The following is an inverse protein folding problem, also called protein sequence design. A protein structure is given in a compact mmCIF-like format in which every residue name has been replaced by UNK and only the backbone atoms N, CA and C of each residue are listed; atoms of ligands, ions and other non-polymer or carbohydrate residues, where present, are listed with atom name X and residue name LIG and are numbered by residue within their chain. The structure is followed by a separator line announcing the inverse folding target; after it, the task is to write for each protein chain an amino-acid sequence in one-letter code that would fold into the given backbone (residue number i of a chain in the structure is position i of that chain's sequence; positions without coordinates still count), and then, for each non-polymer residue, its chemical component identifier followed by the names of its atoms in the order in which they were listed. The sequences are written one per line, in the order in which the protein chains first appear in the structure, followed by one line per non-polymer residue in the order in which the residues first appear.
data_IF_735604784910
#
_entry.id   IF_735604784910
#
_cell.length_a   1.000
_cell.length_b   1.000
_cell.length_c   1.000
_cell.angle_alpha   90.00
_cell.angle_beta   90.00
_cell.angle_gamma   90.00
#
_symmetry.space_group_name_H-M   'P 1'
#
loop_
_entity.id
_entity.type
_entity.pdbx_description
1 polymer ?
#
# COMPACT_ATOMS: atom_id res chain seq x y z
N UNK A 1 6.37 2.70 -16.16
CA UNK A 1 7.08 1.57 -16.08
C UNK A 1 8.00 1.42 -14.87
N UNK A 2 7.77 1.69 -13.67
CA UNK A 2 7.66 1.79 -12.41
C UNK A 2 7.07 1.12 -11.47
N UNK A 3 5.39 1.28 -11.68
CA UNK A 3 4.14 0.78 -11.02
C UNK A 3 3.78 -0.73 -11.28
N UNK A 4 3.89 -1.12 -12.77
CA UNK A 4 4.28 -2.14 -12.60
C UNK A 4 5.48 -3.59 -11.68
N UNK A 5 6.46 -2.77 -11.92
CA UNK A 5 7.20 -3.21 -11.20
C UNK A 5 6.91 -3.69 -9.54
N UNK A 6 6.33 -2.71 -8.73
CA UNK A 6 5.70 -2.85 -7.67
C UNK A 6 4.49 -3.97 -7.60
N UNK A 7 3.53 -3.79 -8.53
CA UNK A 7 2.44 -4.36 -8.52
C UNK A 7 3.02 -6.24 -8.64
N UNK A 8 4.26 -6.13 -9.01
CA UNK A 8 4.56 -7.34 -9.59
C UNK A 8 5.42 -8.02 -8.69
N UNK A 9 6.03 -6.99 -8.02
CA UNK A 9 6.91 -7.61 -6.26
C UNK A 9 5.74 -7.88 -5.40
N UNK A 10 4.85 -7.66 -5.49
CA UNK A 10 3.30 -6.94 -4.45
C UNK A 10 2.40 -8.85 -4.47
N UNK A 11 2.67 -9.01 -5.91
CA UNK A 11 2.06 -10.40 -6.08
C UNK A 11 3.11 -11.36 -5.94
N UNK A 12 4.25 -11.53 -5.96
CA UNK A 12 5.29 -12.35 -5.59
C UNK A 12 5.33 -12.75 -4.27
N UNK A 13 5.57 -11.79 -3.35
CA UNK A 13 5.60 -11.66 -1.93
C UNK A 13 4.58 -12.27 -1.46
N UNK A 14 3.04 -11.97 -1.94
CA UNK A 14 1.64 -12.75 -1.84
C UNK A 14 2.14 -13.97 -2.01
N UNK A 15 2.29 -14.29 -2.79
CA UNK A 15 2.94 -16.02 -3.57
C UNK A 15 3.75 -17.02 -2.68
N UNK A 16 4.55 -16.01 -1.80
CA UNK A 16 5.58 -17.10 -1.29
C UNK A 16 4.89 -17.35 -0.06
N UNK A 17 3.98 -15.89 0.32
CA UNK A 17 3.72 -16.04 1.61
C UNK A 17 2.50 -17.26 1.75
N UNK A 18 2.01 -17.51 0.52
CA UNK A 18 1.50 -18.71 0.18
C UNK A 18 1.88 -20.37 0.21
N UNK A 19 3.28 -20.08 -0.31
CA UNK A 19 3.60 -21.71 -0.34
C UNK A 19 4.70 -21.92 0.72
N UNK A 20 5.17 -20.96 1.57
CA UNK A 20 6.13 -21.22 2.68
C UNK A 20 5.82 -21.66 3.89
N UNK A 21 4.58 -22.29 3.52
CA UNK A 21 4.06 -22.72 5.12
C UNK A 21 3.27 -24.84 4.73
N UNK A 22 4.36 -25.07 4.16
CA UNK A 22 3.89 -26.74 3.81
C UNK A 22 5.28 -27.44 3.53
N UNK A 23 6.70 -27.38 3.82
CA UNK A 23 7.83 -28.59 3.82
C UNK A 23 8.81 -28.29 4.47
N UNK A 24 8.04 -28.94 5.66
CA UNK A 24 9.70 -29.64 6.34
C UNK A 24 8.95 -31.25 7.30
N UNK A 25 9.60 -31.84 6.01
CA UNK A 25 9.54 -33.08 5.88
C UNK A 25 10.03 -33.86 7.23
N UNK A 26 9.21 -34.54 7.82
CA UNK A 26 9.51 -35.31 9.08
C UNK A 26 10.67 -36.22 8.74
N UNK A 27 11.61 -35.71 10.04
CA UNK A 27 12.28 -36.90 10.32
C UNK A 27 11.93 -38.09 11.21
N UNK A 28 11.77 -39.20 11.45
CA UNK A 28 11.50 -40.03 12.27
C UNK A 28 11.60 -39.96 13.33
N UNK A 29 11.14 -39.83 14.56
CA UNK A 29 11.42 -39.51 15.77
C UNK A 29 12.10 -40.83 16.72
N UNK A 30 13.44 -40.76 17.18
CA UNK A 30 13.97 -41.68 18.43
C UNK A 30 13.09 -41.93 19.40
N UNK A 31 13.07 -42.95 20.59
CA UNK A 31 12.26 -43.21 21.59
C UNK A 31 12.38 -42.35 22.99
N UNK A 32 11.17 -42.10 23.88
CA UNK A 32 10.96 -41.22 24.74
C UNK A 32 11.47 -41.26 25.69
N UNK A 33 12.62 -40.13 25.52
CA UNK A 33 13.20 -39.60 27.14
C UNK A 33 12.84 -38.81 27.61
N UNK A 34 12.51 -38.65 29.43
CA UNK A 34 11.53 -38.11 30.58
C UNK A 34 11.52 -36.67 30.18
N UNK A 35 10.86 -35.91 30.02
CA UNK A 35 10.69 -34.61 29.24
C UNK A 35 10.73 -33.41 31.16
N UNK A 36 11.49 -32.50 31.07
CA UNK A 36 12.01 -31.63 31.67
C UNK A 36 10.72 -30.74 31.52
N UNK A 37 10.09 -30.18 32.87
CA UNK A 37 9.12 -29.38 32.82
C UNK A 37 9.11 -28.51 32.06
N UNK A 38 7.96 -27.74 31.08
CA UNK A 38 7.69 -27.21 30.04
C UNK A 38 7.14 -25.30 30.49
N UNK A 39 7.73 -25.16 31.90
CA UNK A 39 6.79 -23.99 32.31
C UNK A 39 7.05 -22.60 31.78
N UNK A 40 8.32 -22.10 31.46
CA UNK A 40 8.67 -20.78 30.85
C UNK A 40 8.58 -20.64 29.52
N UNK A 41 8.68 -21.65 28.15
CA UNK A 41 8.84 -21.73 26.88
C UNK A 41 7.37 -21.08 26.62
N UNK A 42 6.40 -21.02 27.15
CA UNK A 42 4.81 -20.55 26.76
C UNK A 42 4.92 -19.22 26.77
N UNK A 43 5.07 -18.44 27.75
CA UNK A 43 5.28 -16.88 28.14
C UNK A 43 6.00 -16.38 26.97
N UNK A 44 7.36 -16.60 27.05
CA UNK A 44 7.95 -16.22 25.64
C UNK A 44 7.86 -16.06 24.48
N UNK A 45 6.77 -17.28 23.88
CA UNK A 45 5.92 -17.56 23.29
C UNK A 45 5.08 -16.04 22.64
N UNK A 46 4.33 -16.11 23.90
CA UNK A 46 2.87 -15.38 23.57
C UNK A 46 3.83 -13.99 23.53
N UNK A 47 4.81 -13.31 24.49
CA UNK A 47 5.30 -12.15 24.16
C UNK A 47 5.93 -11.91 22.98
N UNK A 48 6.31 -12.87 22.45
CA UNK A 48 7.39 -12.53 20.88
C UNK A 48 6.21 -12.22 19.80
N UNK A 49 4.75 -12.87 19.74
CA UNK A 49 3.83 -12.97 18.99
C UNK A 49 3.32 -11.91 19.55
N UNK A 50 2.66 -11.01 20.00
CA UNK A 50 2.51 -9.78 20.87
C UNK A 50 3.44 -8.70 20.16
N UNK A 51 4.67 -9.07 20.51
CA UNK A 51 5.47 -7.84 19.82
C UNK A 51 5.76 -7.89 18.18
N UNK A 52 5.33 -9.13 17.39
CA UNK A 52 5.01 -9.26 16.05
C UNK A 52 4.07 -8.59 15.37
N UNK A 53 2.72 -8.74 16.58
CA UNK A 53 1.54 -8.55 16.04
C UNK A 53 1.68 -6.78 16.11
N UNK A 54 1.99 -6.11 17.15
CA UNK A 54 2.73 -4.85 17.00
C UNK A 54 3.40 -4.19 15.86
N UNK A 55 4.58 -5.08 15.71
CA UNK A 55 4.88 -4.77 14.67
C UNK A 55 4.02 -4.42 13.29
N UNK A 56 3.32 -5.55 13.12
CA UNK A 56 2.23 -5.10 11.62
C UNK A 56 1.43 -4.17 12.36
N UNK A 57 0.87 -4.57 13.12
CA UNK A 57 0.00 -2.92 13.35
C UNK A 57 0.60 -1.40 12.73
N UNK A 58 1.77 -1.52 13.56
CA UNK A 58 3.02 0.06 12.96
C UNK A 58 3.04 0.14 11.19
N UNK A 59 3.40 -1.39 10.78
CA UNK A 59 3.85 -1.60 9.35
C UNK A 59 2.31 -0.81 8.62
N UNK A 60 0.99 -1.62 8.83
CA UNK A 60 0.19 -1.49 8.32
C UNK A 60 -0.40 0.44 8.32
N UNK A 61 0.17 0.98 9.88
CA UNK A 61 -0.78 2.16 10.04
C UNK A 61 0.17 3.15 8.79
N UNK A 62 1.67 2.57 8.87
CA UNK A 62 2.25 3.47 8.20
C UNK A 62 1.96 3.65 6.34
N UNK A 63 1.86 1.99 5.97
CA UNK A 63 1.24 1.94 4.58
C UNK A 63 -0.09 2.97 4.57
N UNK A 64 -1.29 2.85 5.28
CA UNK A 64 -2.14 3.82 5.53
C UNK A 64 -1.79 5.42 5.41
N UNK A 65 -0.93 5.81 6.15
CA UNK A 65 -0.63 6.80 5.74
C UNK A 65 0.20 7.44 4.89
N UNK A 66 1.03 6.48 3.93
CA UNK A 66 1.37 6.71 2.78
C UNK A 66 0.52 6.89 1.58
N UNK A 67 -0.66 5.70 1.71
CA UNK A 67 -1.45 5.71 0.81
C UNK A 67 -2.47 7.12 1.17
N UNK A 68 -2.82 7.94 1.94
CA UNK A 68 -3.19 8.66 2.18
C UNK A 68 -2.74 9.61 1.93
N UNK A 69 -1.58 9.79 2.19
CA UNK A 69 -0.63 11.37 1.36
C UNK A 69 -0.78 11.27 0.08
N UNK A 70 -0.47 9.83 -1.07
CA UNK A 70 -0.35 9.85 -2.25
C UNK A 70 -2.27 10.23 -2.57
N UNK A 71 -2.99 9.65 -2.21
CA UNK A 71 -4.17 9.88 -2.52
C UNK A 71 -5.10 11.74 -2.33
N UNK A 72 -4.59 12.26 -1.10
CA UNK A 72 -4.47 13.65 -1.33
C UNK A 72 -3.53 14.66 -2.06
N UNK A 73 -2.53 14.31 -2.34
CA UNK A 73 -0.88 14.61 -4.06
C UNK A 73 -2.44 14.11 -4.84
N UNK A 74 -2.71 13.35 -5.30
CA UNK A 74 -3.70 13.08 -6.33
C UNK A 74 -4.99 13.98 -6.88
N UNK A 75 -5.73 14.47 -5.24
CA UNK A 75 -6.55 15.53 -5.05
C UNK A 75 -6.46 16.77 -6.01
N UNK A 76 -5.11 17.01 -5.20
CA UNK A 76 -4.59 18.48 -5.56
C UNK A 76 -4.29 18.41 -6.98
N UNK A 77 -3.54 17.50 -7.55
CA UNK A 77 -3.10 17.42 -8.89
C UNK A 77 -4.59 18.02 -9.76
N UNK A 78 -5.40 16.66 -9.51
CA UNK A 78 -6.46 16.87 -10.22
C UNK A 78 -7.60 18.18 -10.03
N UNK A 79 -7.42 18.90 -8.82
CA UNK A 79 -7.86 20.26 -8.26
C UNK A 79 -7.61 21.43 -9.77
N UNK A 80 -5.84 21.19 -9.60
CA UNK A 80 -4.99 21.74 -10.36
C UNK A 80 -5.47 21.90 -11.96
N UNK A 81 -5.40 20.84 -12.46
CA UNK A 81 -5.74 20.20 -13.85
C UNK A 81 -7.05 20.99 -14.03
N UNK A 82 -8.30 20.87 -13.41
CA UNK A 82 -9.79 21.63 -13.63
C UNK A 82 -9.56 22.62 -13.55
N UNK A 83 -8.83 23.54 -12.36
CA UNK A 83 -8.50 25.02 -12.72
C UNK A 83 -8.32 25.45 -14.01
N UNK A 84 -6.94 24.68 -14.22
CA UNK A 84 -6.15 25.25 -15.60
C UNK A 84 -7.32 25.33 -17.00
N UNK A 85 -8.19 23.97 -16.95
CA UNK A 85 -9.02 23.54 -17.97
C UNK A 85 -10.30 24.61 -17.73
N UNK A 86 -10.81 25.05 -17.06
CA UNK A 86 -11.28 26.64 -16.80
C UNK A 86 -10.66 27.35 -17.03
N UNK A 87 -10.10 27.84 -16.38
CA UNK A 87 -9.19 28.92 -17.27
C UNK A 87 -8.81 29.26 -18.78
N UNK A 88 -8.35 28.29 -19.60
CA UNK A 88 -8.61 28.04 -20.59
C UNK A 88 -9.55 28.12 -21.64
N UNK A 89 -10.68 27.55 -20.81
CA UNK A 89 -11.87 27.78 -21.47
C UNK A 89 -12.95 29.16 -21.29
N UNK A 90 -12.30 29.74 -20.52
CA UNK A 90 -12.83 31.06 -20.13
C UNK A 90 -11.79 31.73 -21.31
N UNK A 91 -10.58 32.14 -20.97
CA UNK A 91 -9.85 32.52 -22.30
C UNK A 91 -10.56 32.33 -23.64
N UNK A 92 -10.66 31.32 -24.15
CA UNK A 92 -11.65 30.59 -25.33
C UNK A 92 -12.45 31.71 -25.65
N UNK A 93 -13.57 31.87 -24.49
CA UNK A 93 -14.67 32.32 -24.66
C UNK A 93 -14.27 33.59 -25.04
N UNK A 94 -13.47 34.21 -23.62
CA UNK A 94 -13.58 35.51 -23.84
C UNK A 94 -12.31 36.32 -26.16
N UNK A 95 -12.01 35.26 -26.13
CA UNK A 95 -11.32 35.04 -27.45
C UNK A 95 -13.05 35.32 -28.60
N UNK A 96 -13.69 34.37 -28.42
CA UNK A 96 -15.08 34.40 -29.31
C UNK A 96 -15.82 35.53 -29.27
N UNK A 97 -15.94 36.26 -27.60
CA UNK A 97 -16.53 37.16 -27.99
C UNK A 97 -15.72 38.07 -28.43
N UNK A 98 -14.96 39.09 -28.53
CA UNK A 98 -13.64 39.77 -29.02
C UNK A 98 -14.04 39.77 -30.35
N UNK A 99 -13.73 38.50 -30.97
CA UNK A 99 -13.89 38.30 -32.53
C UNK A 99 -15.36 38.69 -32.82
N UNK A 100 -16.24 38.04 -32.14
CA UNK A 100 -18.07 38.50 -32.48
C UNK A 100 -17.92 40.35 -32.33
N UNK A 101 -17.15 40.88 -31.74
CA UNK A 101 -17.60 42.03 -31.23
C UNK A 101 -17.23 43.17 -32.68
N UNK A 102 -15.86 42.38 -32.60
CA UNK A 102 -14.80 43.00 -34.20
C UNK A 102 -15.42 42.91 -35.49
N UNK A 103 -16.32 41.58 -35.64
CA UNK A 103 -17.08 41.21 -37.04
C UNK A 103 -18.61 42.14 -37.38
N UNK A 104 -18.81 43.11 -36.31
CA UNK A 104 -20.21 44.04 -36.41
C UNK A 104 -19.63 45.23 -36.23
N UNK A 105 -18.57 45.84 -36.97
CA UNK A 105 -18.23 46.93 -36.85
C UNK A 105 -17.38 47.51 -37.80
#
# INVERSE_FOLDING_TARGET
MKNSVVLAALVAAVALSACGKKEEAAAPAPAPVEAPAAAPAADQAAAAASEAAAAATQAASSAVDAASAAASATVDAAAAGANAAVDAAKAAADAAAAAAASATK
#
